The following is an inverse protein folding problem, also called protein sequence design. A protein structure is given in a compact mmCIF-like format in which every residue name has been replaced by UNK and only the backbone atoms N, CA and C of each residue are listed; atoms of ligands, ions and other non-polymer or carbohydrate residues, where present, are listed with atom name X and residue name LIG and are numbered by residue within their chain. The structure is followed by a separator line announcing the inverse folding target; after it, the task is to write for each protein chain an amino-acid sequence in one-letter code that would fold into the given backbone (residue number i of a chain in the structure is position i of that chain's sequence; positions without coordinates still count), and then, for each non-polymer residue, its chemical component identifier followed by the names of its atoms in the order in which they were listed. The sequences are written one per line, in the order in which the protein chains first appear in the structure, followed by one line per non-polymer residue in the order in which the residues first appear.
data_IF_947232177459
#
_entry.id   IF_947232177459
#
_cell.length_a   1.000
_cell.length_b   1.000
_cell.length_c   1.000
_cell.angle_alpha   90.00
_cell.angle_beta   90.00
_cell.angle_gamma   90.00
#
_symmetry.space_group_name_H-M   'P 1'
#
loop_
_entity.id
_entity.type
_entity.pdbx_description
1 polymer ?
#
# COMPACT_ATOMS: atom_id res chain seq x y z
N UNK A 1 26.36 -6.65 2.26
CA UNK A 1 25.24 -6.88 3.15
C UNK A 1 24.03 -6.34 1.02
N UNK A 2 23.46 -7.62 0.30
CA UNK A 2 23.15 -7.14 -0.64
C UNK A 2 21.40 -6.84 -0.60
N UNK A 3 21.07 -5.29 -0.40
CA UNK A 3 19.83 -4.92 -0.25
C UNK A 3 18.81 -5.33 -0.65
N UNK A 4 18.42 -6.16 -0.46
CA UNK A 4 17.36 -7.07 -1.36
C UNK A 4 16.14 -6.07 -1.56
N UNK A 5 16.07 -5.27 -2.94
CA UNK A 5 14.97 -4.21 -3.80
C UNK A 5 13.56 -4.56 -3.31
N UNK A 6 12.75 -4.10 -2.47
CA UNK A 6 11.59 -4.49 -2.41
C UNK A 6 10.61 -3.58 -3.49
N UNK A 7 10.34 -4.41 -4.32
CA UNK A 7 8.88 -4.10 -5.32
C UNK A 7 7.83 -4.08 -4.68
N UNK A 8 6.95 -3.02 -4.46
CA UNK A 8 5.31 -2.93 -4.26
C UNK A 8 4.51 -2.55 -5.09
N UNK A 9 3.30 -2.81 -5.35
CA UNK A 9 2.35 -2.11 -6.39
C UNK A 9 1.45 -1.76 -5.29
N UNK A 10 0.58 -0.96 -4.90
CA UNK A 10 -0.37 -0.27 -4.60
C UNK A 10 -1.58 -0.31 -5.76
N UNK A 11 -2.65 -1.31 -5.32
CA UNK A 11 -3.94 -1.09 -6.13
C UNK A 11 -5.03 -1.04 -5.63
N UNK A 12 -6.13 -0.29 -6.17
CA UNK A 12 -7.29 0.03 -6.06
C UNK A 12 -7.88 -0.64 -7.41
N UNK A 13 -9.17 -0.62 -7.37
CA UNK A 13 -10.00 -1.02 -8.32
C UNK A 13 -11.72 -0.83 -8.14
N UNK A 14 -12.47 0.22 -9.13
CA UNK A 14 -13.54 0.51 -9.38
C UNK A 14 -14.52 -0.94 -9.77
N UNK A 15 -15.63 -0.82 -9.76
CA UNK A 15 -16.48 -1.71 -9.84
C UNK A 15 -17.81 -1.64 -10.67
N UNK A 16 -18.75 -2.56 -11.41
CA UNK A 16 -20.67 -2.08 -11.80
C UNK A 16 -20.97 -2.06 -10.63
N UNK A 17 -20.23 -2.71 -9.82
CA UNK A 17 -21.03 -2.95 -8.18
C UNK A 17 -20.98 -4.09 -7.62
N UNK A 18 -21.87 -4.51 -6.46
CA UNK A 18 -21.24 -5.66 -5.56
C UNK A 18 -22.50 -6.29 -5.12
N UNK A 19 -22.77 -7.85 -4.99
CA UNK A 19 -23.59 -8.62 -4.54
C UNK A 19 -23.77 -8.07 -2.99
N UNK A 20 -24.51 -7.76 -2.31
CA UNK A 20 -24.80 -7.74 -0.85
C UNK A 20 -25.09 -9.07 -0.15
N UNK A 21 -25.32 -10.06 -1.04
CA UNK A 21 -25.35 -11.48 -0.52
C UNK A 21 -24.61 -12.42 -1.18
N UNK A 22 -23.71 -13.59 -0.90
CA UNK A 22 -22.83 -14.63 -1.04
C UNK A 22 -21.72 -13.73 -2.02
N UNK A 23 -21.04 -14.14 -3.18
CA UNK A 23 -20.20 -14.08 -3.80
C UNK A 23 -20.18 -12.50 -4.18
N UNK A 24 -19.67 -11.44 -3.81
CA UNK A 24 -19.69 -9.81 -3.94
C UNK A 24 -19.21 -10.00 -4.97
N UNK A 25 -18.29 -10.24 -6.07
CA UNK A 25 -18.15 -10.33 -7.25
C UNK A 25 -18.90 -10.85 -8.12
N UNK A 26 -19.42 -11.73 -8.33
CA UNK A 26 -20.30 -12.52 -8.94
C UNK A 26 -21.25 -12.12 -9.99
N UNK A 27 -21.24 -12.13 -11.35
CA UNK A 27 -22.15 -11.20 -12.14
C UNK A 27 -21.69 -9.72 -12.04
N UNK A 28 -20.90 -9.78 -11.51
CA UNK A 28 -20.07 -7.68 -11.60
C UNK A 28 -18.83 -7.96 -12.73
N UNK A 29 -18.13 -6.92 -13.20
CA UNK A 29 -17.17 -6.45 -13.92
C UNK A 29 -16.47 -5.43 -12.75
N UNK A 30 -15.26 -5.55 -13.42
CA UNK A 30 -14.18 -4.51 -12.63
C UNK A 30 -14.28 -3.11 -14.26
N UNK A 31 -13.82 -1.94 -13.88
CA UNK A 31 -14.13 -0.73 -14.89
C UNK A 31 -13.22 0.31 -14.52
N UNK A 32 -12.23 -0.05 -13.39
CA UNK A 32 -11.20 0.73 -13.57
C UNK A 32 -10.35 0.29 -12.67
N UNK A 33 -9.25 0.27 -13.31
CA UNK A 33 -7.53 -0.61 -12.25
C UNK A 33 -6.72 0.27 -12.00
N UNK A 34 -6.48 1.08 -10.99
CA UNK A 34 -5.34 1.87 -10.50
C UNK A 34 -4.12 1.38 -9.55
N UNK A 35 -2.88 1.58 -9.93
CA UNK A 35 -1.81 1.30 -9.06
C UNK A 35 -0.64 2.27 -9.43
N UNK A 36 -0.17 2.11 -8.76
CA UNK A 36 1.38 2.80 -8.34
C UNK A 36 2.68 1.97 -7.58
N UNK A 37 3.97 2.04 -8.26
CA UNK A 37 4.52 1.39 -8.16
C UNK A 37 5.80 1.87 -6.71
N UNK A 38 6.01 1.27 -6.13
CA UNK A 38 6.99 1.75 -4.93
C UNK A 38 8.03 0.81 -4.96
N UNK A 39 9.24 1.43 -5.20
CA UNK A 39 10.58 0.79 -4.45
C UNK A 39 11.15 1.09 -3.70
N UNK A 40 11.58 0.59 -2.25
CA UNK A 40 12.25 0.71 -1.17
C UNK A 40 11.10 1.49 -0.30
N UNK A 41 10.15 1.68 -0.57
CA UNK A 41 9.22 2.44 -0.08
C UNK A 41 9.47 3.95 -0.48
N UNK A 42 9.39 4.30 -2.01
CA UNK A 42 9.48 5.59 -2.48
C UNK A 42 8.54 5.03 -3.85
N UNK A 43 7.43 5.98 -4.03
CA UNK A 43 7.12 6.23 -5.28
C UNK A 43 8.10 6.30 -6.86
N UNK A 44 8.00 5.46 -7.80
CA UNK A 44 8.93 5.58 -8.54
C UNK A 44 8.36 6.10 -9.92
N UNK A 45 7.36 6.81 -9.57
CA UNK A 45 6.46 7.71 -10.75
C UNK A 45 5.76 6.21 -11.84
N UNK A 46 6.02 5.43 -11.23
CA UNK A 46 5.18 4.16 -12.80
C UNK A 46 3.88 3.73 -12.12
N UNK A 47 3.20 4.00 -13.05
CA UNK A 47 1.65 3.55 -12.59
C UNK A 47 0.61 2.71 -13.76
N UNK A 48 0.20 2.18 -13.59
CA UNK A 48 -0.83 1.46 -14.34
C UNK A 48 -2.13 1.77 -14.29
N UNK A 49 -2.94 2.38 -15.12
CA UNK A 49 -4.50 3.09 -14.91
C UNK A 49 -5.00 3.00 -16.34
N UNK A 50 -5.95 2.15 -15.96
CA UNK A 50 -7.22 1.80 -17.73
C UNK A 50 -8.61 1.60 -16.41
N UNK A 51 -9.02 2.42 -17.53
CA UNK A 51 -10.79 2.12 -17.54
C UNK A 51 -11.09 0.80 -18.50
N UNK A 52 -12.32 -0.04 -18.32
CA UNK A 52 -12.33 -1.14 -18.91
C UNK A 52 -14.06 -1.07 -19.10
N UNK A 53 -14.54 -1.50 -20.68
CA UNK A 53 -15.62 -1.45 -20.71
C UNK A 53 -16.52 -3.07 -20.04
N UNK A 54 -17.57 -2.69 -19.34
CA UNK A 54 -17.59 -3.68 -18.54
C UNK A 54 -18.79 -4.81 -19.62
N UNK A 55 -18.95 -5.81 -19.44
CA UNK A 55 -20.46 -6.58 -19.95
C UNK A 55 -21.59 -6.36 -19.55
N UNK A 56 -21.73 -5.41 -18.51
CA UNK A 56 -22.93 -5.04 -17.90
C UNK A 56 -22.96 -4.07 -17.83
N UNK A 57 -24.30 -3.68 -17.50
CA UNK A 57 -24.57 -1.58 -16.76
C UNK A 57 -24.27 -1.62 -15.73
N UNK A 58 -23.77 -0.63 -15.34
CA UNK A 58 -23.30 -0.12 -14.11
C UNK A 58 -24.50 0.40 -13.06
N UNK A 59 -24.41 -0.34 -11.58
CA UNK A 59 -25.40 -0.38 -10.57
C UNK A 59 -25.87 1.39 -10.20
N UNK A 60 -26.61 1.87 -10.30
CA UNK A 60 -26.73 3.36 -9.24
C UNK A 60 -26.25 3.41 -8.09
N UNK A 61 -25.67 2.80 -7.33
CA UNK A 61 -25.26 2.63 -6.19
C UNK A 61 -23.72 2.71 -6.31
N UNK A 62 -23.01 2.20 -6.97
CA UNK A 62 -21.35 2.60 -7.27
C UNK A 62 -21.68 3.49 -8.07
N UNK A 63 -22.10 4.35 -9.34
CA UNK A 63 -22.61 4.99 -10.16
C UNK A 63 -22.09 6.14 -9.04
N UNK A 64 -23.03 6.25 -7.90
CA UNK A 64 -22.87 7.33 -6.49
C UNK A 64 -21.39 7.52 -5.88
N UNK A 65 -20.30 6.50 -6.22
CA UNK A 65 -19.30 6.50 -5.33
C UNK A 65 -18.62 6.76 -6.51
N UNK A 66 -17.93 6.40 -7.08
CA UNK A 66 -16.98 6.26 -8.16
C UNK A 66 -16.78 7.56 -9.35
N UNK A 67 -18.40 7.84 -9.90
CA UNK A 67 -18.91 8.65 -10.64
C UNK A 67 -18.65 8.21 -12.05
N UNK A 68 -18.43 7.10 -12.25
CA UNK A 68 -18.02 6.61 -13.83
C UNK A 68 -19.37 6.55 -14.77
N UNK A 69 -19.58 7.22 -15.68
CA UNK A 69 -20.92 6.94 -16.67
C UNK A 69 -20.64 5.29 -18.00
N UNK A 70 -21.85 4.58 -18.05
CA UNK A 70 -21.60 3.65 -19.01
C UNK A 70 -20.86 4.09 -20.42
N UNK A 71 -21.09 5.52 -20.73
CA UNK A 71 -21.60 6.06 -22.07
C UNK A 71 -19.65 6.20 -21.73
N UNK A 72 -19.07 6.65 -21.01
CA UNK A 72 -17.36 6.79 -20.66
C UNK A 72 -16.78 5.98 -21.24
N UNK A 73 -17.17 4.70 -20.48
CA UNK A 73 -16.67 3.25 -20.46
C UNK A 73 -17.11 2.42 -22.21
N UNK A 74 -17.91 3.20 -23.09
CA UNK A 74 -18.20 2.60 -24.39
C UNK A 74 -16.98 2.35 -25.08
N UNK A 75 -15.85 3.05 -25.12
CA UNK A 75 -15.06 3.26 -26.50
C UNK A 75 -13.91 2.69 -25.54
N UNK A 76 -13.78 2.35 -24.42
CA UNK A 76 -12.76 1.77 -23.66
C UNK A 76 -12.33 -0.40 -23.98
N UNK A 77 -11.22 -0.34 -23.47
CA UNK A 77 -11.11 -1.81 -23.93
C UNK A 77 -11.66 -2.63 -23.22
N UNK A 78 -11.64 -4.49 -23.45
CA UNK A 78 -12.28 -5.01 -22.87
C UNK A 78 -11.24 -5.84 -21.66
N UNK A 79 -11.58 -6.31 -20.70
CA UNK A 79 -10.83 -7.14 -19.65
C UNK A 79 -9.71 -8.07 -20.37
N UNK A 80 -9.97 -8.15 -21.39
CA UNK A 80 -9.34 -9.69 -21.74
C UNK A 80 -8.30 -9.04 -22.75
N UNK A 81 -8.24 -7.31 -23.26
CA UNK A 81 -7.14 -6.85 -23.84
C UNK A 81 -6.25 -5.83 -22.70
N UNK A 82 -6.26 -5.97 -21.89
CA UNK A 82 -6.07 -5.24 -20.84
C UNK A 82 -4.84 -6.20 -20.13
N UNK A 83 -5.41 -7.61 -19.43
CA UNK A 83 -4.94 -8.56 -19.10
C UNK A 83 -3.53 -8.78 -18.70
N UNK A 84 -2.96 -9.08 -20.10
CA UNK A 84 -0.97 -9.40 -20.31
C UNK A 84 -0.35 -8.01 -19.52
N UNK A 85 -0.44 -7.12 -19.99
CA UNK A 85 0.39 -5.48 -19.73
C UNK A 85 -0.48 -5.64 -17.74
N UNK A 86 -1.45 -5.57 -17.16
CA UNK A 86 -1.72 -5.86 -15.86
C UNK A 86 -0.74 -6.93 -15.38
N UNK A 87 -1.21 -8.34 -15.88
CA UNK A 87 -0.29 -8.88 -15.44
C UNK A 87 1.27 -9.06 -14.96
N UNK A 88 2.01 -8.55 -16.37
CA UNK A 88 2.86 -8.21 -16.13
C UNK A 88 3.67 -6.95 -15.16
N UNK A 89 2.91 -5.47 -15.07
CA UNK A 89 2.65 -4.91 -14.28
C UNK A 89 3.12 -5.06 -12.58
N UNK A 90 2.21 -6.21 -12.20
CA UNK A 90 2.18 -6.69 -10.87
C UNK A 90 3.31 -8.11 -10.78
N UNK A 91 3.90 -8.65 -11.30
CA UNK A 91 4.54 -9.92 -11.64
C UNK A 91 5.62 -9.53 -10.63
N UNK A 92 5.83 -10.42 -9.96
CA UNK A 92 6.91 -10.67 -8.78
C UNK A 92 6.96 -9.48 -8.04
N UNK A 93 6.04 -8.59 -7.37
CA UNK A 93 5.77 -7.12 -6.62
C UNK A 93 5.23 -8.18 -5.61
N UNK A 94 4.94 -7.68 -4.58
CA UNK A 94 4.13 -7.45 -3.02
C UNK A 94 3.11 -6.12 -3.67
N UNK A 95 1.56 -6.96 -3.44
CA UNK A 95 0.66 -6.36 -3.90
C UNK A 95 0.17 -5.45 -2.50
N UNK A 96 0.52 -4.67 -2.18
CA UNK A 96 -0.84 -3.66 -1.07
C UNK A 96 -2.05 -3.12 -1.64
N UNK A 97 -2.92 -3.91 -0.69
CA UNK A 97 -4.66 -3.31 -1.19
C UNK A 97 -5.44 -3.58 0.09
N UNK A 98 -6.48 -2.02 -0.14
CA UNK A 98 -7.43 -1.82 1.43
C UNK A 98 -8.40 -2.80 1.25
N UNK A 99 -8.58 -3.87 2.11
CA UNK A 99 -9.48 -4.90 1.53
C UNK A 99 -9.39 -5.81 0.90
N UNK A 100 -7.99 -6.43 0.55
CA UNK A 100 -7.36 -6.82 -0.58
C UNK A 100 -8.45 -8.11 -1.04
N UNK A 101 -9.46 -9.10 0.10
CA UNK A 101 -10.39 -9.70 -0.46
C UNK A 101 -11.14 -9.46 -1.45
N UNK A 102 -11.50 -8.28 -1.41
CA UNK A 102 -12.48 -7.38 -2.85
C UNK A 102 -11.72 -7.30 -4.21
N UNK A 103 -10.96 -6.71 -4.16
CA UNK A 103 -10.28 -6.51 -5.46
C UNK A 103 -9.44 -7.98 -6.00
N UNK A 104 -8.94 -8.50 -4.88
CA UNK A 104 -8.24 -9.78 -5.48
C UNK A 104 -9.24 -11.01 -6.34
N UNK A 105 -10.56 -10.92 -5.60
CA UNK A 105 -11.66 -11.81 -5.73
C UNK A 105 -12.37 -11.36 -6.71
N UNK A 106 -12.28 -9.93 -7.51
CA UNK A 106 -12.73 -9.72 -8.99
C UNK A 106 -11.82 -9.86 -9.95
N UNK A 107 -10.27 -9.41 -9.77
CA UNK A 107 -9.26 -9.74 -10.40
C UNK A 107 -9.08 -11.06 -10.69
N UNK A 108 -9.39 -12.31 -9.69
CA UNK A 108 -9.69 -14.05 -9.85
C UNK A 108 -10.92 -14.06 -10.87
N UNK A 109 -12.02 -13.16 -10.37
CA UNK A 109 -13.10 -13.66 -11.36
C UNK A 109 -13.41 -13.38 -12.96
N UNK A 110 -12.70 -12.01 -12.83
CA UNK A 110 -12.09 -11.58 -14.52
C UNK A 110 -11.11 -12.47 -15.02
N UNK A 111 -10.41 -12.89 -14.24
CA UNK A 111 -9.20 -13.74 -15.07
C UNK A 111 -9.69 -15.20 -15.42
N UNK A 112 -10.71 -15.84 -14.62
CA UNK A 112 -11.41 -16.93 -14.57
C UNK A 112 -12.31 -16.94 -16.14
N UNK A 113 -12.82 -15.77 -16.29
CA UNK A 113 -13.61 -15.87 -17.69
C UNK A 113 -12.86 -15.66 -18.77
N UNK A 114 -11.54 -15.39 -18.89
CA UNK A 114 -10.66 -15.80 -20.23
C UNK A 114 -10.59 -16.99 -20.83
N UNK A 115 -10.86 -18.63 -20.33
CA UNK A 115 -10.71 -19.30 -20.54
C UNK A 115 -9.59 -19.48 -20.78
N UNK A 116 -8.33 -19.00 -20.40
CA UNK A 116 -6.62 -19.18 -20.47
C UNK A 116 -6.14 -19.50 -18.84
N UNK A 117 -5.33 -20.66 -19.07
CA UNK A 117 -4.93 -21.12 -18.34
C UNK A 117 -3.75 -20.26 -16.98
N UNK A 118 -4.77 -19.26 -16.51
CA UNK A 118 -3.89 -17.79 -15.87
C UNK A 118 -3.84 -18.35 -14.31
N UNK A 119 -3.13 -18.81 -13.50
CA UNK A 119 -3.20 -18.74 -11.87
C UNK A 119 -3.91 -17.48 -11.53
N UNK A 120 -4.24 -17.96 -9.74
CA UNK A 120 -4.70 -16.83 -9.15
C UNK A 120 -3.65 -15.77 -9.21
N UNK A 121 -3.99 -14.52 -8.65
CA UNK A 121 -3.53 -13.87 -8.33
C UNK A 121 -2.66 -13.86 -7.01
N UNK A 122 -2.99 -14.52 -6.00
CA UNK A 122 -2.36 -14.72 -4.98
C UNK A 122 -0.52 -16.30 -5.13
N UNK A 123 -0.92 -16.54 -6.29
CA UNK A 123 0.02 -17.47 -6.75
C UNK A 123 1.33 -16.91 -7.63
N UNK A 124 0.79 -15.70 -7.93
CA UNK A 124 1.64 -14.06 -8.61
C UNK A 124 2.12 -13.41 -7.92
N UNK A 125 1.71 -12.95 -6.82
CA UNK A 125 1.86 -11.64 -5.89
C UNK A 125 1.98 -12.51 -4.49
N UNK A 126 2.39 -11.66 -3.84
CA UNK A 126 2.53 -11.72 -2.19
C UNK A 126 1.22 -10.44 -2.05
N UNK A 127 0.79 -10.63 -1.30
CA UNK A 127 -0.67 -10.17 -0.89
C UNK A 127 -0.37 -9.53 0.31
N UNK A 128 -0.90 -8.06 0.39
CA UNK A 128 -0.80 -7.37 2.04
C UNK A 128 -2.31 -6.96 1.54
N UNK A 129 -2.92 -7.17 2.90
CA UNK A 129 -4.17 -6.49 3.02
C UNK A 129 -3.77 -5.30 4.30
N UNK A 130 -3.88 -3.84 3.99
CA UNK A 130 -3.61 -2.72 4.67
C UNK A 130 -5.09 -3.07 5.39
N UNK A 131 -6.00 -2.58 5.16
CA UNK A 131 -7.18 -3.13 6.15
C UNK A 131 -7.24 -3.89 7.41
N UNK A 132 -6.37 -4.93 7.47
CA UNK A 132 -6.31 -5.99 8.12
C UNK A 132 -5.19 -5.30 9.04
N UNK A 133 -3.83 -4.71 8.12
CA UNK A 133 -2.67 -4.16 9.05
C UNK A 133 -3.79 -3.10 9.93
N UNK A 134 -4.39 -1.80 9.36
CA UNK A 134 -4.64 -1.08 9.83
C UNK A 134 -5.62 -1.04 11.56
N UNK A 135 -6.54 -2.37 11.32
CA UNK A 135 -7.26 -2.63 12.27
C UNK A 135 -6.19 -3.63 13.32
N UNK A 136 -5.21 -4.21 13.01
CA UNK A 136 -4.56 -4.45 14.41
C UNK A 136 -3.57 -3.06 14.80
N UNK A 137 -3.27 -1.88 13.73
CA UNK A 137 -2.39 -1.07 14.64
C UNK A 137 -3.47 0.33 15.41
N UNK A 138 -5.21 0.09 15.40
CA UNK A 138 -5.73 1.09 15.34
C UNK A 138 -7.40 -0.01 16.03
N UNK A 139 -7.29 -0.98 16.67
CA UNK A 139 -8.43 -1.88 17.18
C UNK A 139 -9.37 -0.92 17.58
N UNK A 140 -11.03 -1.36 17.03
CA UNK A 140 -11.97 -0.41 17.38
C UNK A 140 -12.03 0.97 17.05
N UNK A 141 -10.98 1.10 16.13
CA UNK A 141 -11.54 2.78 15.41
C UNK A 141 -12.02 2.43 13.78
N UNK A 142 -12.16 3.22 13.23
CA UNK A 142 -12.47 3.29 11.52
C UNK A 142 -11.18 3.35 11.22
N UNK A 143 -11.18 2.27 10.14
CA UNK A 143 -10.03 2.01 9.56
C UNK A 143 -10.08 1.51 8.10
N UNK A 144 -11.50 3.21 7.34
CA UNK A 144 -11.33 3.12 6.25
C UNK A 144 -10.47 3.91 5.33
N UNK A 145 -10.16 4.41 4.41
CA UNK A 145 -9.16 5.32 3.94
C UNK A 145 -9.42 6.00 4.26
N UNK A 146 -10.02 7.14 4.08
CA UNK A 146 -10.20 8.53 4.66
C UNK A 146 -10.11 8.68 6.09
N UNK A 147 -10.41 7.75 6.99
CA UNK A 147 -10.16 8.04 8.38
C UNK A 147 -8.65 7.65 8.24
N UNK A 148 -7.80 6.86 7.68
CA UNK A 148 -6.57 6.86 7.31
C UNK A 148 -6.18 8.13 7.17
N UNK A 149 -6.08 8.49 6.51
CA UNK A 149 -5.91 10.23 5.55
C UNK A 149 -5.80 10.99 7.26
N UNK A 150 -7.28 11.20 7.46
CA UNK A 150 -7.31 12.61 8.72
C UNK A 150 -6.43 11.88 10.08
N UNK A 151 -5.79 10.59 10.14
CA UNK A 151 -5.32 10.27 11.16
C UNK A 151 -3.74 10.39 10.95
N UNK A 152 -3.39 10.19 9.54
CA UNK A 152 -1.92 10.56 9.05
C UNK A 152 -1.76 11.86 8.51
N UNK A 153 -3.03 12.46 8.65
CA UNK A 153 -2.80 14.36 7.95
C UNK A 153 -1.98 13.82 7.08
N UNK A 154 -3.07 12.86 5.71
CA UNK A 154 -2.62 12.67 4.53
C UNK A 154 -3.52 13.78 3.59
N UNK A 155 -3.54 14.68 2.85
CA UNK A 155 -4.05 15.02 2.01
C UNK A 155 -4.89 14.65 1.11
N UNK A 156 -6.70 14.45 1.33
CA UNK A 156 -7.49 13.74 0.06
C UNK A 156 -8.38 14.74 -0.47
N UNK A 157 -8.35 16.05 -0.48
CA UNK A 157 -8.97 17.26 -0.99
C UNK A 157 -9.84 16.82 -2.17
N UNK A 158 -8.74 15.92 -2.63
CA UNK A 158 -8.80 16.20 -4.27
C UNK A 158 -9.71 14.91 -4.57
N UNK A 159 -9.73 14.25 -3.48
CA UNK A 159 -10.81 12.71 -3.35
C UNK A 159 -12.41 13.19 -3.42
N UNK A 160 -13.18 13.42 -4.63
CA UNK A 160 -14.58 13.95 -4.60
C UNK A 160 -15.19 12.98 -4.34
N UNK A 161 -14.97 12.21 -5.77
CA UNK A 161 -15.46 10.94 -5.55
C UNK A 161 -14.28 9.92 -5.76
N UNK A 162 -14.72 8.23 -5.66
CA UNK A 162 -13.73 7.20 -5.53
C UNK A 162 -12.98 7.46 -7.23
N UNK A 163 -12.39 6.91 -7.37
CA UNK A 163 -11.16 7.16 -8.79
C UNK A 163 -9.70 5.91 -7.84
N UNK A 164 -10.31 4.93 -9.00
CA UNK A 164 -9.02 3.45 -8.50
C UNK A 164 -7.40 4.15 -8.49
N UNK A 165 -6.92 5.02 -9.26
CA UNK A 165 -5.22 5.44 -9.59
C UNK A 165 -5.07 6.39 -8.38
N UNK A 166 -6.28 7.42 -8.24
CA UNK A 166 -6.06 8.54 -6.89
C UNK A 166 -6.40 7.71 -5.62
N UNK A 167 -7.03 6.32 -5.02
CA UNK A 167 -6.80 5.73 -4.25
C UNK A 167 -5.57 4.80 -4.07
N UNK A 168 -5.30 4.71 -5.50
CA UNK A 168 -4.18 3.55 -5.13
C UNK A 168 -2.84 4.79 -4.80
N UNK A 169 -2.98 6.08 -5.09
CA UNK A 169 -1.98 6.88 -4.71
C UNK A 169 -1.89 7.37 -3.29
N UNK A 170 -3.32 7.53 -2.46
CA UNK A 170 -3.39 8.20 -1.08
C UNK A 170 -2.72 6.80 -0.49
N UNK A 171 -3.46 5.57 -0.92
CA UNK A 171 -2.93 4.54 -0.28
C UNK A 171 -1.95 4.32 -0.35
N UNK A 172 -1.16 4.59 -0.68
CA UNK A 172 0.33 4.28 -0.38
C UNK A 172 0.87 5.62 -0.02
N UNK A 173 0.41 6.35 0.26
CA UNK A 173 1.38 7.07 0.98
C UNK A 173 0.79 7.10 2.58
N UNK A 174 -0.77 6.45 2.88
CA UNK A 174 -1.52 5.98 4.00
C UNK A 174 -0.41 4.75 4.84
N UNK A 175 -0.27 3.56 3.66
CA UNK A 175 0.52 2.22 3.65
C UNK A 175 2.10 2.93 4.20
N UNK A 176 2.42 3.94 3.86
CA UNK A 176 3.72 4.14 4.24
C UNK A 176 4.16 5.30 5.72
N UNK A 177 3.17 5.91 5.93
CA UNK A 177 2.66 5.87 7.26
C UNK A 177 2.70 5.02 8.13
N UNK A 178 1.81 4.20 8.00
CA UNK A 178 1.66 3.03 8.71
C UNK A 178 2.77 1.96 9.25
N UNK A 179 3.67 2.07 8.06
CA UNK A 179 4.66 1.29 8.45
C UNK A 179 6.08 1.52 8.49
N UNK A 180 5.80 3.09 8.54
CA UNK A 180 7.20 3.71 8.75
C UNK A 180 7.72 4.12 9.96
N UNK A 181 7.05 4.24 10.97
CA UNK A 181 6.74 4.65 12.36
C UNK A 181 7.45 4.24 13.23
N UNK A 182 8.51 2.99 13.34
CA UNK A 182 9.82 2.39 14.12
C UNK A 182 10.31 1.96 13.46
N UNK A 183 11.59 1.84 12.83
CA UNK A 183 12.64 1.48 12.52
C UNK A 183 13.07 1.12 14.08
N UNK A 184 13.04 -0.06 14.22
CA UNK A 184 13.48 -0.92 15.39
C UNK A 184 15.27 -0.56 15.40
N UNK A 185 15.58 0.34 16.03
CA UNK A 185 17.18 0.06 16.28
C UNK A 185 17.46 -0.94 17.11
N UNK A 186 17.93 -2.25 15.87
CA UNK A 186 18.36 -3.19 16.25
C UNK A 186 19.98 -2.61 16.59
N UNK A 187 20.50 -2.53 17.77
CA UNK A 187 21.96 -2.59 17.66
C UNK A 187 22.13 -4.04 18.01
N UNK A 188 22.63 -4.27 16.60
CA UNK A 188 23.32 -5.78 17.00
C UNK A 188 24.65 -5.34 17.49
N UNK A 189 24.87 -5.73 19.00
CA UNK A 189 25.70 -5.82 19.52
C UNK A 189 26.32 -7.81 19.40
N UNK A 190 27.44 -7.04 18.17
CA UNK A 190 27.87 -8.51 17.69
C UNK A 190 29.28 -8.40 18.79
N UNK A 191 29.40 -8.98 19.71
CA UNK A 191 30.75 -9.44 20.62
C UNK A 191 32.10 -9.91 19.30
N UNK A 192 32.16 -8.98 18.44
CA UNK A 192 33.37 -9.47 17.51
C UNK A 192 34.28 -9.44 18.69
N UNK A 193 35.21 -10.00 18.36
CA UNK A 193 36.67 -10.28 19.74
C UNK A 193 37.28 -9.34 18.91
N UNK A 194 38.03 -7.94 20.05
CA UNK A 194 38.67 -7.03 19.56
C UNK A 194 39.32 -7.43 19.42
N UNK A 195 40.57 -7.58 18.19
CA UNK A 195 41.74 -7.41 18.23
C UNK A 195 42.22 -6.22 18.93
N UNK A 196 43.33 -6.52 19.79
CA UNK A 196 43.96 -5.92 20.99
C UNK A 196 45.04 -4.71 20.11
N UNK A 197 44.43 -3.89 19.27
CA UNK A 197 45.04 -2.86 18.91
C UNK A 197 44.71 -1.84 18.42
N UNK A 198 45.27 -0.48 19.62
CA UNK A 198 44.64 1.23 19.96
C UNK A 198 43.79 0.90 20.95
N UNK A 199 44.03 0.96 22.01
CA UNK A 199 43.94 1.43 23.37
C UNK A 199 45.41 2.62 24.15
N UNK A 200 46.00 3.06 22.96
CA UNK A 200 47.06 3.95 23.59
C UNK A 200 47.38 5.38 23.52
N UNK A 201 45.63 5.97 23.34
CA UNK A 201 45.86 7.35 22.94
C UNK A 201 44.59 8.49 24.09
N UNK A 202 44.01 6.97 24.97
CA UNK A 202 42.90 7.88 25.27
C UNK A 202 43.76 8.67 26.76
N UNK A 203 44.16 9.15 26.59
CA UNK A 203 44.68 10.70 27.97
C UNK A 203 43.28 10.60 28.96
N UNK A 204 43.91 9.87 30.32
CA UNK A 204 43.24 10.32 31.06
C UNK A 204 43.15 11.65 31.77
N UNK A 205 41.96 11.86 32.10
CA UNK A 205 41.84 13.61 32.51
C UNK A 205 42.00 13.25 33.72
N UNK A 206 42.93 14.12 34.27
CA UNK A 206 43.45 14.23 35.67
C UNK A 206 42.74 15.11 36.25
N UNK A 207 41.40 14.51 37.14
CA UNK A 207 40.84 15.07 37.84
C UNK A 207 41.34 15.49 39.45
N UNK A 208 42.70 15.60 39.67
CA UNK A 208 43.30 15.63 40.93
C UNK A 208 43.05 17.26 41.32
N UNK A 209 43.35 17.98 40.60
CA UNK A 209 43.62 19.92 40.75
C UNK A 209 42.36 20.89 39.87
N UNK A 210 41.40 20.04 39.05
CA UNK A 210 40.21 21.27 39.20
C UNK A 210 38.78 20.62 40.06
N UNK A 211 39.02 21.62 41.05
CA UNK A 211 37.19 21.36 41.90
C UNK A 211 36.10 21.93 40.64
N UNK A 212 35.50 21.11 40.27
CA UNK A 212 34.23 21.87 39.64
C UNK A 212 33.50 22.65 40.59
N UNK A 213 33.00 23.77 40.43
CA UNK A 213 31.61 24.70 41.24
C UNK A 213 30.44 23.95 40.80
N UNK A 214 29.72 23.23 41.60
CA UNK A 214 28.53 23.28 41.49
C UNK A 214 27.75 23.98 41.76
N UNK A 215 27.01 24.65 40.48
CA UNK A 215 26.13 25.88 41.27
C UNK A 215 24.63 25.14 41.49
N UNK A 216 23.88 24.92 42.69
CA UNK A 216 22.55 24.65 42.94
C UNK A 216 22.04 25.60 42.59
N UNK A 217 20.59 25.21 41.49
CA UNK A 217 19.30 26.34 41.52
C UNK A 217 18.74 26.18 42.86
N UNK A 218 18.53 27.61 42.83
CA UNK A 218 18.12 28.68 44.27
C UNK A 218 16.16 28.05 43.68
N UNK A 219 15.57 27.51 44.75
CA UNK A 219 13.77 27.07 44.81
C UNK A 219 13.59 28.51 44.65
N UNK A 220 12.54 29.72 43.76
CA UNK A 220 11.86 30.62 43.91
C UNK A 220 10.69 30.10 43.23
#
# INVERSE_FOLDING_TARGET
MSTVITRQIVLDTETTGMNKLGIHYEGHNIIEIGAVELINRKLTGQHFHVYIKPSRLIDNEAFKIHGISNIFLDDKPNFSEIVDELLYFISGAELIIHNASFDVGFIDYELSKLNRNIPQISSLCQITDSLALARKLFPGKRNNLDSLCDRYHIDNSKRTLHGALLDAEILAEVYMEMTGGQTSLSFSFNPEPYNKIYIDNIKKIDTSSTKLNVIYANDK
#
